data_IF_954908847896
#
_entry.id   IF_954908847896
#
_cell.length_a   1.000
_cell.length_b   1.000
_cell.length_c   1.000
_cell.angle_alpha   90.00
_cell.angle_beta   90.00
_cell.angle_gamma   90.00
#
_symmetry.space_group_name_H-M   'P 1'
#
loop_
_entity.id
_entity.type
_entity.pdbx_description
1 polymer ?
#
# COMPACT_ATOMS: atom_id res chain seq x y z
N UNK A 1 -7.85 -4.67 -13.65
CA UNK A 1 -7.30 -5.93 -12.90
C UNK A 1 -8.61 -5.67 -11.55
N UNK A 2 -9.01 -7.65 -11.22
CA UNK A 2 -9.87 -6.85 -9.55
C UNK A 2 -8.92 -6.90 -8.79
N UNK A 3 -8.99 -6.21 -7.75
CA UNK A 3 -8.15 -5.75 -6.48
C UNK A 3 -8.20 -6.96 -5.70
N UNK A 4 -8.33 -8.37 -6.10
CA UNK A 4 -7.55 -10.09 -5.23
C UNK A 4 -6.38 -10.16 -6.47
N UNK A 5 -6.38 -9.88 -7.52
CA UNK A 5 -5.32 -10.36 -8.31
C UNK A 5 -4.03 -9.35 -8.09
N UNK A 6 -4.18 -8.05 -7.35
CA UNK A 6 -2.78 -7.36 -6.91
C UNK A 6 -3.00 -7.63 -5.80
N UNK A 7 -3.07 -7.91 -4.98
CA UNK A 7 -2.92 -8.57 -3.64
C UNK A 7 -2.08 -10.05 -3.93
N UNK A 8 -2.51 -11.03 -5.10
CA UNK A 8 -1.80 -12.06 -5.12
C UNK A 8 -0.55 -11.96 -6.06
N UNK A 9 -0.62 -10.82 -6.60
CA UNK A 9 0.86 -10.49 -7.33
C UNK A 9 1.64 -10.20 -6.37
N UNK A 10 1.48 -8.88 -5.76
CA UNK A 10 2.69 -8.77 -4.71
C UNK A 10 3.12 -10.15 -3.63
N UNK A 11 1.73 -11.03 -3.75
CA UNK A 11 1.94 -12.23 -2.47
C UNK A 11 2.85 -13.11 -3.61
N UNK A 12 2.57 -13.28 -4.27
CA UNK A 12 3.40 -14.45 -4.79
C UNK A 12 5.36 -13.17 -5.56
N UNK A 13 4.86 -12.00 -5.61
CA UNK A 13 6.70 -11.70 -5.79
C UNK A 13 7.35 -11.81 -4.45
N UNK A 14 6.65 -11.48 -3.15
CA UNK A 14 7.30 -11.50 -2.26
C UNK A 14 7.80 -13.27 -1.99
N UNK A 15 6.88 -14.05 -2.18
CA UNK A 15 7.05 -15.16 -2.21
C UNK A 15 8.89 -15.98 -2.45
N UNK A 16 8.68 -15.94 -4.21
CA UNK A 16 9.68 -15.95 -4.99
C UNK A 16 10.97 -15.23 -4.41
N UNK A 17 10.86 -13.96 -3.69
CA UNK A 17 12.12 -13.59 -3.26
C UNK A 17 11.95 -13.77 -1.89
N UNK A 18 11.09 -14.90 -1.44
CA UNK A 18 11.78 -15.24 0.19
C UNK A 18 11.38 -14.36 1.31
N UNK A 19 10.68 -13.46 0.81
CA UNK A 19 10.25 -12.36 1.67
C UNK A 19 8.86 -12.26 2.94
N UNK A 20 7.73 -12.87 1.89
CA UNK A 20 7.12 -13.76 2.09
C UNK A 20 6.18 -14.34 4.02
N UNK A 21 8.01 -15.18 4.26
CA UNK A 21 7.69 -15.62 5.64
C UNK A 21 7.68 -13.76 6.94
N UNK A 22 7.95 -12.91 6.20
CA UNK A 22 8.06 -11.92 7.32
C UNK A 22 6.72 -10.78 7.13
N UNK A 23 5.89 -10.98 6.63
CA UNK A 23 4.61 -10.26 6.58
C UNK A 23 3.21 -11.33 6.84
N UNK A 24 2.42 -10.54 7.47
CA UNK A 24 1.10 -11.43 7.86
C UNK A 24 0.04 -10.21 7.30
N UNK A 25 -1.30 -10.84 7.02
CA UNK A 25 -2.26 -10.23 7.11
C UNK A 25 -2.92 -9.63 8.41
N UNK A 26 -2.65 -8.28 8.67
CA UNK A 26 -2.72 -7.89 9.78
C UNK A 26 -3.74 -6.53 9.92
N UNK A 27 -4.34 -5.95 11.21
CA UNK A 27 -4.70 -5.36 11.49
C UNK A 27 -3.59 -4.09 11.81
N UNK A 28 -3.95 -2.87 11.12
CA UNK A 28 -2.95 -1.49 11.90
C UNK A 28 -3.62 -0.79 12.40
N UNK A 29 -3.25 -0.36 13.75
CA UNK A 29 -4.49 0.52 14.46
C UNK A 29 -4.61 0.51 15.79
N UNK A 30 -5.70 0.77 16.30
CA UNK A 30 -5.82 0.47 17.77
C UNK A 30 -7.77 0.50 17.71
N UNK A 31 -7.75 0.10 19.18
CA UNK A 31 -9.42 -0.17 19.64
C UNK A 31 -10.28 0.75 18.68
N UNK A 32 -9.97 1.85 18.66
CA UNK A 32 -10.98 2.66 18.09
C UNK A 32 -11.04 2.68 16.86
N UNK A 33 -9.71 2.59 16.15
CA UNK A 33 -9.65 2.63 14.41
C UNK A 33 -8.87 1.78 14.13
N UNK A 34 -9.25 0.51 13.43
CA UNK A 34 -8.07 0.13 12.78
C UNK A 34 -8.00 -0.46 11.20
N UNK A 35 -7.18 -0.76 10.59
CA UNK A 35 -7.77 -0.92 9.19
C UNK A 35 -6.28 -2.49 8.62
N UNK A 36 -7.09 -3.37 7.88
CA UNK A 36 -6.67 -4.64 7.57
C UNK A 36 -5.89 -4.02 5.90
N UNK A 37 -4.48 -4.87 6.38
CA UNK A 37 -3.35 -4.44 5.38
C UNK A 37 -3.31 -6.23 4.97
N UNK A 38 -3.01 -6.19 4.11
CA UNK A 38 -2.60 -7.78 3.42
C UNK A 38 -0.93 -8.43 3.29
N UNK A 39 -0.37 -7.22 3.58
CA UNK A 39 1.20 -7.48 4.02
C UNK A 39 1.86 -6.18 5.54
N UNK A 40 1.68 -7.18 6.75
CA UNK A 40 2.13 -6.54 7.24
C UNK A 40 3.55 -7.22 8.22
N UNK A 41 4.55 -6.68 8.28
CA UNK A 41 5.61 -6.96 8.72
C UNK A 41 5.82 -5.92 10.50
N UNK A 42 5.72 -6.99 11.68
CA UNK A 42 5.60 -6.57 13.27
C UNK A 42 7.22 -6.58 13.72
N UNK A 43 7.89 -5.56 14.40
CA UNK A 43 8.74 -5.52 15.32
C UNK A 43 8.74 -5.19 16.67
N UNK A 44 8.95 -5.88 17.60
CA UNK A 44 8.78 -6.61 18.29
C UNK A 44 7.14 -7.23 18.53
N UNK A 45 6.54 -5.78 18.89
CA UNK A 45 4.80 -5.81 19.05
C UNK A 45 4.07 -5.09 18.52
N UNK A 46 4.82 -4.03 17.42
CA UNK A 46 4.33 -3.05 16.83
C UNK A 46 4.34 -3.43 14.63
N UNK A 47 3.46 -3.01 14.11
CA UNK A 47 3.33 -2.68 12.97
C UNK A 47 4.84 -2.31 12.45
N UNK A 48 5.38 -2.11 11.67
CA UNK A 48 6.63 -1.39 11.16
C UNK A 48 6.47 -1.21 9.62
N UNK A 49 6.54 -2.64 8.94
CA UNK A 49 6.79 -2.22 7.72
C UNK A 49 5.14 -2.66 6.64
N UNK A 50 4.55 -1.79 6.41
CA UNK A 50 3.06 -2.26 5.36
C UNK A 50 3.50 -2.03 3.81
N UNK A 51 2.54 -3.24 2.96
CA UNK A 51 2.42 -2.84 1.64
C UNK A 51 1.12 -2.89 1.66
N UNK A 52 0.63 -2.50 0.52
CA UNK A 52 -0.72 -2.49 0.16
C UNK A 52 -0.52 -2.12 -1.49
N UNK A 53 -1.05 -3.12 -2.16
CA UNK A 53 -1.71 -2.63 -3.54
C UNK A 53 -3.16 -2.51 -3.32
N UNK A 54 -2.78 -1.44 -4.63
CA UNK A 54 -4.30 -0.50 -4.39
C UNK A 54 -4.10 -0.23 -5.79
N UNK A 55 -5.52 -1.05 -6.27
CA UNK A 55 -6.07 -0.92 -7.94
C UNK A 55 -6.91 0.72 -8.28
N UNK A 56 -6.08 1.41 -8.79
CA UNK A 56 -6.41 2.48 -9.51
C UNK A 56 -6.93 3.07 -10.88
N UNK A 57 -6.16 1.60 -11.94
CA UNK A 57 -6.44 2.05 -12.91
C UNK A 57 -8.52 1.40 -13.49
N UNK A 58 -9.00 2.28 -12.55
CA UNK A 58 -10.80 2.47 -12.62
C UNK A 58 -11.28 2.65 -14.35
N UNK A 59 -12.27 2.42 -14.42
CA UNK A 59 -13.08 2.92 -15.87
C UNK A 59 -13.24 4.32 -15.94
N UNK A 60 -13.42 4.76 -14.86
CA UNK A 60 -14.45 6.05 -14.72
C UNK A 60 -12.86 7.01 -13.66
N UNK A 61 -12.86 8.16 -14.01
CA UNK A 61 -11.40 9.17 -12.80
C UNK A 61 -12.14 8.70 -11.78
N UNK A 62 -13.64 9.02 -11.03
CA UNK A 62 -14.39 9.09 -10.45
C UNK A 62 -13.95 8.26 -9.26
N UNK A 63 -14.10 6.77 -9.81
CA UNK A 63 -13.86 5.93 -9.39
C UNK A 63 -12.47 5.72 -9.05
N UNK A 64 -11.73 6.45 -9.72
CA UNK A 64 -10.11 6.45 -8.66
C UNK A 64 -10.04 7.00 -8.03
N UNK A 65 -10.68 8.37 -7.84
CA UNK A 65 -10.74 9.27 -6.54
C UNK A 65 -11.52 9.03 -5.35
N UNK A 66 -12.52 8.05 -5.78
CA UNK A 66 -13.73 7.71 -4.45
C UNK A 66 -12.59 6.13 -4.08
N UNK A 67 -12.15 5.15 -4.95
CA UNK A 67 -11.33 4.40 -4.30
C UNK A 67 -10.25 4.92 -3.62
N UNK A 68 -9.29 5.77 -4.20
CA UNK A 68 -7.92 5.92 -3.84
C UNK A 68 -8.11 7.01 -2.43
N UNK A 69 -9.20 8.14 -2.12
CA UNK A 69 -9.46 8.89 -1.57
C UNK A 69 -10.16 8.05 -0.25
N UNK A 70 -10.66 6.82 -0.30
CA UNK A 70 -10.93 6.28 1.09
C UNK A 70 -9.46 5.82 1.55
N UNK A 71 -8.57 5.37 0.55
CA UNK A 71 -7.28 4.85 1.52
C UNK A 71 -6.75 6.11 1.67
N UNK A 72 -6.31 7.28 1.11
CA UNK A 72 -6.13 8.43 1.95
C UNK A 72 -6.54 9.23 3.00
N UNK A 73 -8.39 8.72 3.29
CA UNK A 73 -8.85 8.69 4.29
C UNK A 73 -8.37 8.35 5.29
N UNK A 74 -8.35 6.68 5.53
CA UNK A 74 -7.63 5.93 6.76
C UNK A 74 -6.07 5.96 6.60
N UNK A 75 -5.36 6.14 6.21
CA UNK A 75 -3.76 6.47 6.26
C UNK A 75 -3.84 8.10 7.36
N UNK A 76 -4.61 9.19 6.59
CA UNK A 76 -4.27 10.13 7.47
C UNK A 76 -5.29 9.85 8.90
N UNK A 77 -6.17 8.97 9.13
CA UNK A 77 -6.94 8.88 10.42
C UNK A 77 -5.84 8.00 11.06
N UNK A 78 -5.21 7.01 10.52
CA UNK A 78 -3.75 6.14 11.57
C UNK A 78 -2.77 7.44 11.83
N UNK A 79 -2.70 8.10 10.63
CA UNK A 79 -1.46 9.32 10.96
C UNK A 79 -2.06 10.12 12.29
N UNK A 80 -3.15 10.66 12.69
CA UNK A 80 -3.65 11.54 13.14
C UNK A 80 -3.67 10.64 14.77
N UNK A 81 -3.77 9.14 14.64
CA UNK A 81 -4.06 8.77 16.31
C UNK A 81 -2.48 8.25 16.61
N UNK A 82 -1.37 8.75 15.56
CA UNK A 82 0.03 8.30 16.07
C UNK A 82 -0.07 6.61 15.70
N UNK A 83 -0.79 6.24 14.61
CA UNK A 83 -0.71 4.61 14.46
C UNK A 83 -0.17 3.99 13.49
N UNK A 84 0.07 5.24 12.39
CA UNK A 84 0.78 5.06 11.32
C UNK A 84 2.27 4.34 11.02
N UNK A 85 2.18 3.47 10.72
CA UNK A 85 3.34 2.23 10.82
C UNK A 85 4.53 3.41 9.83
N UNK A 86 5.99 3.26 10.47
CA UNK A 86 6.99 3.80 10.25
C UNK A 86 7.77 3.59 8.23
N UNK A 87 7.08 2.34 7.95
CA UNK A 87 7.02 2.32 6.66
C UNK A 87 6.40 1.76 6.27
N UNK A 88 5.55 2.66 5.19
CA UNK A 88 4.49 2.41 4.44
C UNK A 88 4.56 2.20 3.29
N UNK A 89 4.41 1.58 2.06
CA UNK A 89 4.24 1.39 0.83
C UNK A 89 2.94 1.04 0.31
N UNK A 90 2.80 1.77 -1.04
CA UNK A 90 1.01 1.48 -1.29
C UNK A 90 1.77 1.23 -2.97
N UNK A 91 1.60 0.31 -3.27
CA UNK A 91 2.01 -0.43 -5.10
C UNK A 91 0.72 -0.27 -6.10
N UNK A 92 0.45 0.82 -6.94
CA UNK A 92 -0.37 1.27 -7.12
C UNK A 92 -0.54 1.18 -8.33
N UNK A 93 -1.56 0.76 -9.62
CA UNK A 93 -0.97 0.54 -11.34
C UNK A 93 -1.47 1.96 -11.42
N UNK A 94 -0.69 2.03 -13.10
CA UNK A 94 -1.05 3.07 -13.87
C UNK A 94 -2.37 3.04 -14.46
N UNK A 95 -3.42 4.12 -14.54
CA UNK A 95 -4.21 4.30 -15.40
C UNK A 95 -3.69 4.98 -16.67
N UNK A 96 -3.90 4.02 -17.40
CA UNK A 96 -3.07 4.06 -18.61
C UNK A 96 -3.92 4.31 -19.84
N UNK A 97 -4.99 4.31 -19.40
CA UNK A 97 -6.28 5.07 -20.59
C UNK A 97 -7.05 6.35 -20.37
N UNK A 98 -6.13 7.65 -20.98
CA UNK A 98 -6.47 8.48 -20.91
C UNK A 98 -5.96 9.92 -19.81
N UNK A 99 -5.54 11.03 -20.03
CA UNK A 99 -5.22 12.20 -19.33
C UNK A 99 -5.84 12.36 -17.95
N UNK A 100 -7.53 12.32 -17.76
CA UNK A 100 -8.30 12.90 -16.73
C UNK A 100 -7.89 11.17 -15.83
N UNK A 101 -7.83 10.13 -16.07
CA UNK A 101 -7.43 8.76 -15.40
C UNK A 101 -6.42 8.89 -14.95
N UNK A 102 -5.21 9.41 -15.44
CA UNK A 102 -4.13 10.20 -15.12
C UNK A 102 -3.41 10.92 -13.96
N UNK A 103 -4.52 11.76 -14.13
CA UNK A 103 -4.49 13.17 -13.13
C UNK A 103 -5.11 12.49 -12.00
N UNK A 104 -6.04 11.76 -11.90
CA UNK A 104 -6.68 11.25 -10.39
C UNK A 104 -5.96 10.37 -9.73
N UNK A 105 -5.32 9.29 -10.74
CA UNK A 105 -4.57 8.03 -10.53
C UNK A 105 -3.28 9.25 -9.84
N UNK A 106 -2.71 10.06 -10.00
CA UNK A 106 -1.70 10.81 -9.63
C UNK A 106 -2.02 11.92 -8.70
N UNK A 107 -3.03 12.28 -8.71
CA UNK A 107 -3.57 13.12 -7.67
C UNK A 107 -3.43 12.15 -5.96
N UNK A 108 -4.47 11.05 -5.95
CA UNK A 108 -4.61 10.17 -5.37
C UNK A 108 -2.69 9.72 -4.31
N UNK A 109 -1.69 9.66 -5.76
CA UNK A 109 -0.57 9.05 -5.47
C UNK A 109 0.45 10.46 -4.49
N UNK A 110 -0.01 11.35 -5.03
CA UNK A 110 0.82 13.05 -4.30
C UNK A 110 -0.05 13.01 -2.89
N UNK A 111 -1.05 12.86 -3.00
CA UNK A 111 -2.14 12.47 -1.77
C UNK A 111 -1.41 11.97 -0.65
N UNK A 112 -1.25 10.52 -1.13
CA UNK A 112 -1.02 9.21 -0.18
C UNK A 112 0.96 9.53 0.41
N UNK A 113 1.65 10.02 -0.30
CA UNK A 113 3.25 10.54 -0.09
C UNK A 113 3.09 11.91 0.63
N UNK A 114 2.11 13.11 0.72
CA UNK A 114 1.90 13.88 1.79
C UNK A 114 1.50 13.52 3.02
N UNK A 115 0.83 12.23 3.14
CA UNK A 115 0.76 11.50 4.83
C UNK A 115 1.40 10.55 4.97
N UNK A 116 2.91 10.71 4.04
CA UNK A 116 4.41 9.96 4.46
C UNK A 116 4.38 8.47 4.30
N UNK A 117 3.55 8.44 3.66
CA UNK A 117 3.68 7.01 2.34
C UNK A 117 4.61 6.96 1.50
N UNK A 118 5.40 5.61 0.93
CA UNK A 118 5.87 5.65 -0.30
C UNK A 118 4.71 5.00 -1.26
N UNK A 119 5.11 5.67 -2.47
CA UNK A 119 4.02 4.85 -3.92
C UNK A 119 4.65 4.62 -4.92
N UNK A 120 4.93 3.20 -5.19
CA UNK A 120 5.37 2.65 -6.18
C UNK A 120 4.22 2.47 -7.61
N UNK A 121 4.70 2.13 -8.69
CA UNK A 121 4.14 1.26 -9.47
C UNK A 121 4.04 0.14 -9.16
N UNK A 122 2.84 -0.77 -9.50
CA UNK A 122 2.63 -1.80 -9.08
C UNK A 122 3.82 -2.78 -10.25
N UNK A 123 4.19 -2.29 -10.89
CA UNK A 123 4.51 -2.44 -12.22
C UNK A 123 6.36 -2.74 -11.54
N UNK A 124 6.61 -1.99 -10.93
CA UNK A 124 8.13 -1.63 -10.15
C UNK A 124 8.22 -3.16 -9.34
N UNK A 125 8.49 -4.26 -9.65
CA UNK A 125 8.75 -5.49 -8.97
C UNK A 125 10.14 -5.42 -8.03
N UNK A 126 11.06 -4.28 -8.64
CA UNK A 126 12.48 -3.87 -8.06
C UNK A 126 12.12 -3.00 -6.63
N UNK A 127 11.59 -1.86 -7.12
CA UNK A 127 10.69 -1.15 -6.05
C UNK A 127 10.51 -2.03 -4.81
N UNK A 128 9.20 -2.33 -4.95
CA UNK A 128 8.44 -3.40 -4.09
C UNK A 128 9.22 -4.35 -2.99
N UNK A 129 10.27 -5.01 -3.99
CA UNK A 129 11.17 -5.71 -3.26
C UNK A 129 11.89 -5.16 -2.29
N UNK A 130 12.77 -3.88 -3.11
CA UNK A 130 13.77 -3.43 -2.12
C UNK A 130 13.18 -2.74 -0.88
N UNK A 131 11.85 -2.24 -0.93
CA UNK A 131 10.83 -1.63 0.43
C UNK A 131 10.54 -2.63 0.97
N UNK A 132 10.20 -3.93 1.06
CA UNK A 132 10.11 -5.67 1.20
C UNK A 132 11.23 -5.95 2.08
N UNK A 133 12.34 -5.22 1.71
CA UNK A 133 13.47 -5.88 2.46
C UNK A 133 13.97 -5.34 3.89
N UNK A 134 13.25 -3.93 4.08
CA UNK A 134 13.32 -3.40 5.34
C UNK A 134 12.52 -4.47 6.86
N UNK A 135 11.59 -5.12 5.98
CA UNK A 135 10.50 -6.04 6.89
C UNK A 135 12.18 -7.46 7.63
N UNK A 136 13.06 -7.52 6.73
CA UNK A 136 14.31 -8.92 7.25
C UNK A 136 14.88 -7.91 8.92
N UNK A 137 14.52 -8.78 10.12
CA UNK A 137 15.26 -8.66 11.34
C UNK A 137 16.96 -7.88 11.13
N UNK A 138 17.19 -6.66 11.53
CA UNK A 138 18.91 -6.30 11.41
C UNK A 138 19.22 -6.74 12.18
N UNK A 139 20.49 -8.25 11.82
CA UNK A 139 21.21 -8.48 12.62
C UNK A 139 22.32 -7.68 13.74
#
# INVERSE_FOLDING_TARGET
>A
MPLGDSILGVGKLLANASLKPYFDHLPVGDDTFNVKFPFVSTSPDAPRVVIKPLHLAQEEPNKILDHGGYWVARVSRLKKHQKLPAHVLFAIDEATDGQKKRAAAKEIADELRALGTDVVPIADKAAILEFADLARPKH
#
